data_IF_566599431693
#
_entry.id   IF_566599431693
#
_cell.length_a   1.000
_cell.length_b   1.000
_cell.length_c   1.000
_cell.angle_alpha   90.00
_cell.angle_beta   90.00
_cell.angle_gamma   90.00
#
_symmetry.space_group_name_H-M   'P 1'
#
loop_
_entity.id
_entity.type
_entity.pdbx_description
1 polymer ?
#
# COMPACT_ATOMS: atom_id res chain seq x y z
N UNK A 1 -2.55 6.44 -19.30
CA UNK A 1 -4.11 7.27 -19.40
C UNK A 1 -5.05 6.15 -19.25
N UNK A 2 -4.91 6.87 -17.65
CA UNK A 2 -5.85 6.09 -16.97
C UNK A 2 -7.23 5.87 -17.60
N UNK A 3 -8.23 5.10 -17.81
CA UNK A 3 -9.44 4.83 -18.54
C UNK A 3 -10.05 4.97 -17.77
N UNK A 4 -11.59 5.37 -17.94
CA UNK A 4 -12.82 5.52 -16.90
C UNK A 4 -13.42 4.60 -16.40
N UNK A 5 -13.06 3.24 -16.53
CA UNK A 5 -13.14 2.15 -15.56
C UNK A 5 -12.43 2.05 -14.72
N UNK A 6 -10.73 2.80 -14.46
CA UNK A 6 -9.67 2.58 -13.51
C UNK A 6 -10.03 3.84 -12.39
N UNK A 7 -10.93 3.22 -11.78
CA UNK A 7 -11.23 4.08 -10.65
C UNK A 7 -11.18 2.87 -9.37
N UNK A 8 -10.92 3.13 -8.44
CA UNK A 8 -11.06 1.83 -6.85
C UNK A 8 -10.74 0.51 -7.96
N UNK A 9 -9.62 0.75 -8.49
CA UNK A 9 -9.06 -0.60 -8.88
C UNK A 9 -7.92 -1.37 -7.73
N UNK A 10 -8.31 -2.42 -7.19
CA UNK A 10 -7.29 -3.11 -6.03
C UNK A 10 -6.00 -2.59 -6.27
N UNK A 11 -5.33 -2.44 -4.79
CA UNK A 11 -3.60 -2.53 -5.14
C UNK A 11 -2.93 -3.95 -5.53
N UNK A 12 -3.61 -4.63 -5.63
CA UNK A 12 -2.88 -5.75 -5.97
C UNK A 12 -2.69 -5.87 -7.41
N UNK A 13 -3.12 -4.84 -8.16
CA UNK A 13 -3.13 -5.11 -9.11
C UNK A 13 -2.06 -3.87 -10.17
N UNK A 14 -1.77 -2.89 -9.10
CA UNK A 14 -0.30 -2.23 -9.33
C UNK A 14 0.84 -2.87 -9.83
N UNK A 15 1.43 -1.89 -10.70
CA UNK A 15 2.60 -2.47 -11.38
C UNK A 15 4.23 -1.64 -10.65
N UNK A 16 5.34 -2.09 -10.51
CA UNK A 16 5.70 -3.74 -10.16
C UNK A 16 4.73 -4.36 -9.38
N UNK A 17 4.43 -5.75 -9.71
CA UNK A 17 3.69 -6.99 -8.87
C UNK A 17 4.67 -6.80 -7.75
N UNK A 18 3.88 -7.22 -6.23
CA UNK A 18 5.18 -6.83 -5.50
C UNK A 18 4.85 -5.34 -4.93
N UNK A 19 5.22 -4.53 -5.38
CA UNK A 19 4.60 -2.80 -4.91
C UNK A 19 4.43 -2.57 -3.32
N UNK A 20 2.90 -3.68 -3.15
CA UNK A 20 2.90 -3.97 -2.01
C UNK A 20 3.48 -4.79 -0.91
N UNK A 21 3.36 -4.26 0.62
CA UNK A 21 3.56 -5.57 1.33
C UNK A 21 2.30 -5.77 2.61
N UNK A 22 1.57 -6.49 2.50
CA UNK A 22 0.87 -6.69 3.53
C UNK A 22 1.16 -7.49 5.35
N UNK A 23 1.04 -7.05 6.24
CA UNK A 23 1.52 -7.38 7.19
C UNK A 23 0.36 -7.25 7.96
N UNK A 24 -0.34 -8.66 8.76
CA UNK A 24 -1.38 -9.05 9.74
C UNK A 24 -0.75 -9.05 11.27
N UNK A 25 -1.50 -8.77 11.90
CA UNK A 25 -1.41 -8.57 13.54
C UNK A 25 -2.14 -9.29 14.04
N UNK A 26 -2.73 -10.14 13.82
CA UNK A 26 -3.41 -11.11 14.71
C UNK A 26 -4.26 -10.66 15.92
N UNK A 27 -3.09 -10.69 16.87
CA UNK A 27 -3.42 -10.46 18.21
C UNK A 27 -4.00 -9.13 18.23
N UNK A 28 -3.61 -7.95 17.77
CA UNK A 28 -3.97 -6.28 17.58
C UNK A 28 -5.36 -6.72 16.84
N UNK A 29 -5.40 -7.52 15.83
CA UNK A 29 -7.17 -7.60 14.70
C UNK A 29 -6.64 -6.50 13.94
N UNK A 30 -5.22 -6.14 13.20
CA UNK A 30 -4.85 -5.41 12.76
C UNK A 30 -4.22 -5.61 11.54
N UNK A 31 -4.59 -5.07 10.33
CA UNK A 31 -3.66 -5.18 9.06
C UNK A 31 -3.35 -4.07 8.32
N UNK A 32 -1.35 -3.92 7.81
CA UNK A 32 -0.63 -2.49 7.51
C UNK A 32 -0.70 -3.42 6.39
N UNK A 33 -0.87 -2.46 5.17
CA UNK A 33 -0.47 -2.46 4.00
C UNK A 33 0.72 -1.07 3.92
N UNK A 34 1.88 -1.43 2.90
CA UNK A 34 2.68 -0.72 2.83
C UNK A 34 3.22 -0.77 1.86
N UNK A 35 4.07 0.65 1.04
CA UNK A 35 3.95 1.07 0.10
C UNK A 35 5.70 0.69 -0.44
N UNK A 36 6.82 0.06 -1.51
CA UNK A 36 7.57 0.16 -1.49
C UNK A 36 8.34 0.99 -2.34
N UNK A 37 6.74 0.99 -3.73
CA UNK A 37 6.78 2.27 -4.74
C UNK A 37 7.23 3.98 -4.05
N UNK A 38 6.46 4.00 -3.04
CA UNK A 38 6.38 5.31 -2.15
C UNK A 38 6.90 4.69 -0.74
N UNK A 39 8.21 4.84 -0.45
CA UNK A 39 8.53 4.38 0.75
C UNK A 39 8.56 5.44 1.97
N UNK A 40 7.35 5.07 2.78
CA UNK A 40 7.04 5.82 3.84
C UNK A 40 5.40 6.02 4.17
N UNK A 41 4.94 5.52 3.16
CA UNK A 41 3.64 5.34 2.90
C UNK A 41 3.07 3.98 3.62
N UNK A 42 2.22 4.31 4.84
CA UNK A 42 1.39 3.08 5.49
C UNK A 42 -0.02 3.52 5.31
N UNK A 43 -0.79 2.47 5.22
CA UNK A 43 -2.24 1.98 5.42
C UNK A 43 -2.59 0.96 6.46
N UNK A 44 -3.24 1.19 7.92
CA UNK A 44 -3.82 0.29 8.85
C UNK A 44 -5.26 0.03 8.19
N UNK A 45 -5.78 -0.83 8.51
CA UNK A 45 -7.15 -1.15 8.75
C UNK A 45 -7.65 -2.12 10.38
N UNK A 46 -8.52 -2.01 11.09
CA UNK A 46 -8.62 -2.37 12.10
C UNK A 46 -10.46 -3.41 11.44
N UNK A 47 -9.69 -4.81 11.46
CA UNK A 47 -10.15 -6.01 11.04
C UNK A 47 -12.00 -6.28 11.53
N UNK A 48 -12.65 -6.35 10.99
CA UNK A 48 -14.14 -6.25 11.47
C UNK A 48 -14.47 -5.07 11.99
N UNK A 49 -14.31 -3.55 11.24
CA UNK A 49 -14.39 -2.36 11.86
C UNK A 49 -14.80 -1.56 10.43
N UNK A 50 -14.99 -0.53 10.65
CA UNK A 50 -14.70 0.36 9.21
C UNK A 50 -14.07 1.78 9.73
N UNK A 51 -13.04 0.96 10.63
CA UNK A 51 -12.30 2.17 11.16
C UNK A 51 -10.50 1.95 9.78
N UNK A 52 -10.30 2.61 9.28
CA UNK A 52 -8.69 2.37 8.91
C UNK A 52 -8.71 3.76 8.42
N UNK A 53 -6.87 4.12 8.61
CA UNK A 53 -6.15 5.55 8.25
C UNK A 53 -4.89 4.88 7.30
N UNK A 54 -4.49 6.23 6.64
CA UNK A 54 -3.60 6.72 5.95
C UNK A 54 -2.55 7.64 6.28
N UNK A 55 -1.43 7.27 5.77
CA UNK A 55 -0.05 8.08 6.72
C UNK A 55 1.41 8.21 5.91
N UNK A 56 1.51 8.98 5.25
CA UNK A 56 2.80 8.87 5.03
C UNK A 56 3.77 10.11 5.93
N UNK A 57 5.32 9.16 5.78
CA UNK A 57 6.06 9.57 6.76
C UNK A 57 7.53 9.51 6.02
N UNK A 58 7.68 10.66 5.08
CA UNK A 58 9.00 10.31 4.46
C UNK A 58 9.80 12.19 3.57
N UNK A 59 10.36 11.96 2.80
CA UNK A 59 10.83 13.28 2.12
C UNK A 59 9.83 13.18 0.68
N UNK A 60 8.99 12.43 0.28
CA UNK A 60 8.08 12.40 -0.94
C UNK A 60 8.85 11.88 -1.89
N UNK A 61 9.97 10.88 -2.08
CA UNK A 61 10.77 10.54 -2.76
C UNK A 61 9.88 9.08 -3.62
N UNK A 62 10.21 9.43 -4.50
CA UNK A 62 9.43 7.65 -5.02
C UNK A 62 10.53 6.61 -5.31
N UNK A 63 10.47 5.61 -5.22
CA UNK A 63 11.57 4.72 -5.40
C UNK A 63 11.54 4.48 -6.84
N UNK A 64 12.40 4.44 -7.26
CA UNK A 64 12.69 4.70 -9.19
C UNK A 64 13.56 2.65 -9.08
N UNK A 65 13.73 2.42 -8.45
CA UNK A 65 14.99 1.21 -8.65
C UNK A 65 14.53 0.43 -7.92
N UNK A 66 12.90 0.59 -7.89
CA UNK A 66 11.89 -0.83 -7.32
C UNK A 66 11.73 -2.28 -8.56
N UNK A 67 11.98 -1.61 -9.61
CA UNK A 67 11.88 -3.06 -10.45
C UNK A 67 13.01 -3.81 -10.40
N UNK A 68 14.20 -3.41 -10.02
CA UNK A 68 15.35 -3.81 -9.59
C UNK A 68 15.77 -4.59 -8.62
N UNK A 69 14.96 -4.36 -7.31
CA UNK A 69 15.11 -4.66 -5.93
C UNK A 69 13.86 -6.03 -5.62
N UNK A 70 12.99 -6.25 -6.60
CA UNK A 70 12.26 -7.38 -6.39
C UNK A 70 12.23 -8.79 -7.34
#
# INVERSE_FOLDING_TARGET
>A
MVGAGDWMDPASEDVPAGCWTLRVDEAAGKVQLRSFKWPGFFFTHEVATPRYDGVYYGSGQRNDDLSFMM
#
